data_IF_155297704267
#
_entry.id   IF_155297704267
#
_cell.length_a   1.000
_cell.length_b   1.000
_cell.length_c   1.000
_cell.angle_alpha   90.00
_cell.angle_beta   90.00
_cell.angle_gamma   90.00
#
_symmetry.space_group_name_H-M   'P 1'
#
loop_
_entity.id
_entity.type
_entity.pdbx_description
1 polymer ?
#
# COMPACT_ATOMS: atom_id res chain seq x y z
N UNK A 1 6.29 16.96 -21.97
CA UNK A 1 6.34 16.16 -21.24
C UNK A 1 5.15 16.28 -20.08
N UNK A 2 4.24 14.99 -19.69
CA UNK A 2 3.60 14.92 -19.01
C UNK A 2 3.73 15.19 -17.83
N UNK A 3 2.98 16.07 -16.90
CA UNK A 3 3.42 16.09 -15.48
C UNK A 3 2.83 14.62 -15.20
N UNK A 4 3.50 14.71 -13.81
CA UNK A 4 3.18 13.53 -12.85
C UNK A 4 3.65 14.08 -11.51
N UNK A 5 2.58 12.99 -10.77
CA UNK A 5 3.52 12.98 -9.31
C UNK A 5 3.67 11.19 -8.96
N UNK A 6 4.57 11.03 -7.90
CA UNK A 6 4.71 10.11 -7.24
C UNK A 6 3.83 9.44 -6.34
N UNK A 7 2.84 7.83 -6.38
CA UNK A 7 1.91 7.61 -5.76
C UNK A 7 2.44 6.28 -4.79
N UNK A 8 2.12 6.28 -3.94
CA UNK A 8 2.00 5.00 -3.07
C UNK A 8 1.05 3.77 -2.87
N UNK A 9 1.24 2.65 -4.21
CA UNK A 9 -0.03 1.58 -4.17
C UNK A 9 0.27 0.62 -2.51
N UNK A 10 -1.30 0.05 -2.36
CA UNK A 10 -1.25 -0.44 -1.60
C UNK A 10 -1.85 -1.67 -2.21
N UNK A 11 -1.84 -3.14 -1.40
CA UNK A 11 -2.65 -4.10 -1.83
C UNK A 11 -4.64 -3.85 -1.47
N UNK A 12 -5.32 -5.03 -1.13
CA UNK A 12 -6.67 -4.74 -0.96
C UNK A 12 -6.69 -4.99 0.81
N UNK A 13 -5.79 -5.17 1.23
CA UNK A 13 -5.73 -4.87 2.72
C UNK A 13 -5.30 -3.35 3.60
N UNK A 14 -4.82 -2.85 2.61
CA UNK A 14 -4.50 -1.30 2.50
C UNK A 14 -2.70 -1.59 3.26
N UNK A 15 -1.51 -2.78 2.26
CA UNK A 15 -0.25 -2.98 2.80
C UNK A 15 0.12 -2.46 1.80
N UNK A 16 1.48 -1.81 2.36
CA UNK A 16 2.46 -1.00 1.06
C UNK A 16 2.89 -2.11 0.26
N UNK A 17 2.76 -1.99 -0.77
CA UNK A 17 3.52 -2.55 -2.04
C UNK A 17 5.17 -1.87 -2.86
N UNK A 18 4.67 -0.67 -3.36
CA UNK A 18 5.77 -0.02 -3.97
C UNK A 18 5.24 1.49 -4.51
N UNK A 19 6.04 2.30 -4.80
CA UNK A 19 6.06 3.60 -5.55
C UNK A 19 5.42 3.24 -6.93
N UNK A 20 4.50 3.99 -7.14
CA UNK A 20 4.09 4.41 -8.85
C UNK A 20 3.72 5.67 -9.37
N UNK A 21 3.31 5.84 -10.18
CA UNK A 21 3.60 6.99 -10.95
C UNK A 21 1.73 7.35 -11.26
N UNK A 22 1.35 8.74 -10.64
CA UNK A 22 0.02 9.47 -11.42
C UNK A 22 0.09 10.22 -12.24
N UNK A 23 -0.33 10.08 -13.53
CA UNK A 23 -0.32 11.12 -15.12
C UNK A 23 -1.75 12.13 -14.63
N UNK A 24 -0.93 13.32 -14.73
CA UNK A 24 -2.04 14.79 -14.94
C UNK A 24 -3.05 14.16 -16.04
N UNK A 25 -4.30 14.80 -15.86
CA UNK A 25 -5.01 14.47 -17.05
C UNK A 25 -5.10 15.66 -18.18
N UNK A 26 -4.90 15.15 -18.89
CA UNK A 26 -4.71 16.75 -19.91
C UNK A 26 -5.87 17.65 -20.19
N UNK A 27 -7.04 17.65 -20.12
CA UNK A 27 -7.86 18.53 -19.87
C UNK A 27 -8.39 19.25 -18.45
N UNK A 28 -7.64 18.90 -17.48
CA UNK A 28 -8.25 19.34 -16.28
C UNK A 28 -6.82 19.65 -14.99
N UNK A 29 -6.28 20.77 -15.45
CA UNK A 29 -4.85 20.95 -14.76
C UNK A 29 -4.50 20.86 -13.04
N UNK A 30 -3.63 19.90 -12.93
CA UNK A 30 -3.57 19.73 -11.16
C UNK A 30 -4.97 18.69 -10.68
N UNK A 31 -5.34 18.02 -11.81
CA UNK A 31 -5.60 16.58 -11.42
C UNK A 31 -5.18 15.51 -11.79
N UNK A 32 -4.69 14.08 -11.18
CA UNK A 32 -4.13 13.25 -11.39
C UNK A 32 -4.73 11.52 -11.16
N UNK A 33 -4.41 11.14 -12.93
CA UNK A 33 -5.32 9.84 -12.63
C UNK A 33 -4.65 8.39 -11.84
N UNK A 34 -4.80 8.90 -10.31
CA UNK A 34 -4.06 8.11 -9.31
C UNK A 34 -4.77 6.94 -9.09
N UNK A 35 -4.08 5.34 -9.29
CA UNK A 35 -4.46 4.23 -9.46
C UNK A 35 -4.95 3.73 -8.40
N UNK A 36 -6.11 2.93 -8.24
CA UNK A 36 -7.10 2.54 -7.45
C UNK A 36 -5.99 2.00 -5.96
N UNK A 37 -6.52 2.12 -4.95
CA UNK A 37 -5.94 1.52 -3.79
C UNK A 37 -4.14 2.45 -3.46
N UNK A 38 -3.89 3.83 -4.34
CA UNK A 38 -2.96 4.23 -4.42
C UNK A 38 -2.88 5.55 -3.59
N UNK A 39 -2.11 6.13 -2.79
CA UNK A 39 -2.12 7.45 -1.97
C UNK A 39 -0.68 8.36 -2.15
N UNK A 40 -0.93 9.87 -2.06
CA UNK A 40 -0.34 10.75 -2.64
C UNK A 40 0.39 10.84 -1.67
N UNK A 41 0.39 10.77 -0.28
CA UNK A 41 1.42 10.66 0.82
C UNK A 41 1.95 9.51 1.07
N UNK A 42 3.52 9.97 1.38
CA UNK A 42 4.48 8.52 1.47
C UNK A 42 4.32 7.42 2.67
N UNK A 43 4.51 6.09 2.66
CA UNK A 43 4.43 5.94 4.26
C UNK A 43 5.55 6.17 4.65
N UNK A 44 5.17 5.59 5.86
CA UNK A 44 6.46 5.92 6.82
C UNK A 44 7.74 4.74 6.65
N UNK A 45 8.82 5.33 6.44
CA UNK A 45 10.08 4.06 6.69
C UNK A 45 9.64 3.24 8.17
N UNK A 46 10.19 2.25 7.75
CA UNK A 46 9.75 0.79 8.56
C UNK A 46 10.72 0.02 8.80
N UNK A 47 11.22 -0.52 10.85
CA UNK A 47 12.13 -1.20 10.35
C UNK A 47 11.79 -2.90 9.41
N UNK A 48 12.99 -3.57 9.61
CA UNK A 48 12.61 -5.14 9.04
C UNK A 48 11.48 -5.89 10.18
N UNK A 49 10.92 -6.94 9.06
CA UNK A 49 9.59 -7.01 9.90
C UNK A 49 8.59 -6.57 10.11
N UNK A 50 8.50 -5.20 9.75
CA UNK A 50 7.42 -4.50 9.87
C UNK A 50 7.23 -3.74 8.71
N UNK A 51 5.50 -3.59 8.37
CA UNK A 51 5.20 -2.86 7.27
C UNK A 51 4.68 -1.44 7.32
N UNK A 52 3.68 -0.74 6.56
CA UNK A 52 3.03 0.34 6.68
C UNK A 52 1.96 -0.26 5.64
N UNK A 53 1.06 0.19 6.65
CA UNK A 53 -0.59 -0.28 6.16
C UNK A 53 -1.16 1.02 6.12
N UNK A 54 -2.32 1.32 5.17
CA UNK A 54 -3.22 2.47 5.15
C UNK A 54 -4.09 1.95 5.94
N UNK A 55 -4.83 3.23 6.87
CA UNK A 55 -6.35 2.81 7.72
C UNK A 55 -6.97 4.10 7.43
N UNK A 56 -7.70 4.10 6.67
CA UNK A 56 -8.58 5.55 6.82
C UNK A 56 -7.85 6.27 5.49
N UNK A 57 -7.33 7.57 6.08
CA UNK A 57 -6.39 8.14 5.65
C UNK A 57 -5.12 8.84 6.49
N UNK A 58 -4.93 7.74 7.13
CA UNK A 58 -3.39 7.69 7.70
C UNK A 58 -2.83 5.68 7.42
N UNK A 59 -1.05 6.20 7.47
CA UNK A 59 -0.36 5.26 7.43
C UNK A 59 -0.32 4.38 8.89
N UNK A 60 -0.49 3.07 8.90
CA UNK A 60 0.16 2.90 10.55
C UNK A 60 1.27 1.95 9.96
N UNK A 61 2.07 1.64 11.08
CA UNK A 61 3.45 0.24 10.96
C UNK A 61 3.02 -0.97 12.04
N UNK A 62 2.49 -1.70 11.04
CA UNK A 62 1.95 -3.37 11.62
C UNK A 62 3.46 -3.96 11.27
N UNK A 63 3.09 -5.48 11.69
CA UNK A 63 3.91 -6.20 11.79
C UNK A 63 3.56 -7.01 10.46
N UNK A 64 5.08 -6.98 9.69
CA UNK A 64 4.70 -8.23 8.07
C UNK A 64 4.82 -9.53 8.77
N UNK A 65 3.75 -10.36 8.60
CA UNK A 65 3.71 -11.61 8.84
C UNK A 65 3.83 -12.78 7.13
N UNK A 66 3.92 -11.69 5.95
CA UNK A 66 3.70 -12.22 4.80
C UNK A 66 4.81 -13.38 4.20
N UNK A 67 6.05 -13.47 5.28
CA UNK A 67 6.90 -14.43 4.95
C UNK A 67 7.02 -15.83 6.16
N UNK A 68 5.73 -15.58 6.84
CA UNK A 68 5.94 -16.53 8.60
C UNK A 68 5.17 -17.71 8.05
N UNK A 69 5.62 -18.56 7.90
CA UNK A 69 5.34 -20.03 7.45
C UNK A 69 3.99 -20.12 8.85
N UNK A 70 2.43 -20.72 7.85
CA UNK A 70 1.08 -21.26 8.83
C UNK A 70 1.43 -22.31 9.13
N UNK A 71 1.44 -22.38 9.85
CA UNK A 71 1.73 -24.62 10.32
C UNK A 71 -0.41 -24.66 11.00
N UNK A 72 -0.63 -25.17 10.08
CA UNK A 72 -1.93 -25.89 10.46
C UNK A 72 -2.03 -27.50 11.11
N UNK A 73 -2.09 -27.33 12.23
CA UNK A 73 -2.31 -28.89 12.76
C UNK A 73 -3.92 -29.18 13.13
N UNK A 74 -4.78 -30.03 12.20
CA UNK A 74 -5.77 -31.22 12.35
C UNK A 74 -5.85 -31.57 13.91
N UNK A 75 -7.29 -31.52 14.52
CA UNK A 75 -7.24 -32.21 15.77
C UNK A 75 -8.64 -32.65 15.28
N UNK A 76 -8.28 -33.96 15.33
CA UNK A 76 -9.57 -34.68 15.35
C UNK A 76 -10.20 -34.59 16.70
N UNK A 77 -11.23 -33.73 16.71
CA UNK A 77 -12.06 -34.40 17.87
C UNK A 77 -12.73 -35.51 18.60
N UNK A 78 -13.38 -36.19 19.29
CA UNK A 78 -13.08 -37.48 20.00
C UNK A 78 -14.37 -37.93 18.65
#
# INVERSE_FOLDING_TARGET
MHKHITVYQTDRDGLYLYETVAHEFELDEGVYNVPYGAFTDAPPSVPAGRIARRVGDAWQTVEDHRATPLWVRTTKAP
#
